data_IF_649561810614
#
_entry.id   IF_649561810614
#
_cell.length_a   1.000
_cell.length_b   1.000
_cell.length_c   1.000
_cell.angle_alpha   90.00
_cell.angle_beta   90.00
_cell.angle_gamma   90.00
#
_symmetry.space_group_name_H-M   'P 1'
#
loop_
_entity.id
_entity.type
_entity.pdbx_description
1 polymer ?
#
# COMPACT_ATOMS: atom_id res chain seq x y z
N UNK A 1 -17.06 17.09 12.39
CA UNK A 1 -16.09 18.46 13.09
C UNK A 1 -14.86 18.72 12.56
N UNK A 2 -14.50 19.86 12.30
CA UNK A 2 -13.89 20.28 11.58
C UNK A 2 -12.28 19.95 12.47
N UNK A 3 -11.12 18.99 12.27
CA UNK A 3 -10.27 18.82 13.07
C UNK A 3 -9.31 20.48 13.00
N UNK A 4 -9.13 20.84 14.27
CA UNK A 4 -8.44 21.98 14.54
C UNK A 4 -6.79 21.48 14.32
N UNK A 5 -6.08 22.53 13.56
CA UNK A 5 -4.77 22.17 13.54
C UNK A 5 -3.84 22.12 15.09
N UNK A 6 -2.92 21.72 14.69
CA UNK A 6 -1.80 21.70 16.33
C UNK A 6 -1.46 23.06 16.51
N UNK A 7 -1.56 24.20 15.36
CA UNK A 7 -1.37 25.36 15.80
C UNK A 7 -2.71 26.25 16.78
N UNK A 8 -3.53 25.90 16.40
CA UNK A 8 -4.93 26.32 17.01
C UNK A 8 -5.04 25.62 18.17
N UNK A 9 -5.06 24.55 18.41
CA UNK A 9 -4.60 23.76 19.95
C UNK A 9 -3.79 24.17 20.60
N UNK A 10 -2.36 24.64 20.17
CA UNK A 10 -1.85 25.55 21.09
C UNK A 10 -1.89 27.08 21.55
N UNK A 11 -2.86 27.07 20.52
CA UNK A 11 -2.97 29.00 20.63
C UNK A 11 -4.29 28.93 21.65
N UNK A 12 -4.93 27.93 21.60
CA UNK A 12 -6.48 27.51 22.48
C UNK A 12 -5.60 27.54 24.32
N UNK A 13 -4.85 26.65 24.45
CA UNK A 13 -4.18 26.04 25.16
C UNK A 13 -3.29 27.48 25.97
N UNK A 14 -2.37 28.06 25.23
CA UNK A 14 -1.43 29.47 25.49
C UNK A 14 -2.21 30.36 26.08
N UNK A 15 -3.56 30.47 25.49
CA UNK A 15 -4.57 31.60 25.82
C UNK A 15 -5.35 31.44 27.27
N UNK A 16 -5.69 30.17 27.71
CA UNK A 16 -6.82 29.88 28.61
C UNK A 16 -4.96 29.74 29.81
N UNK A 17 -4.39 29.61 29.82
CA UNK A 17 -2.95 29.24 30.73
C UNK A 17 -3.18 30.82 31.29
N UNK A 18 -2.56 31.70 30.17
CA UNK A 18 -2.95 33.38 30.30
C UNK A 18 -3.81 33.87 31.66
N UNK A 19 -5.32 33.06 31.22
CA UNK A 19 -6.26 33.22 31.94
C UNK A 19 -6.23 33.10 33.15
N UNK A 20 -5.63 31.83 33.22
CA UNK A 20 -5.24 30.59 34.54
C UNK A 20 -4.13 31.39 35.57
N UNK A 21 -3.17 31.68 34.64
CA UNK A 21 -2.26 32.21 35.61
C UNK A 21 -2.82 34.08 36.24
N UNK A 22 -3.23 34.91 35.43
CA UNK A 22 -3.63 35.89 35.77
C UNK A 22 -4.45 35.69 37.08
N UNK A 23 -5.78 34.78 36.89
CA UNK A 23 -6.51 34.15 38.14
C UNK A 23 -6.18 33.90 38.90
N UNK A 24 -5.14 32.86 39.39
CA UNK A 24 -4.34 32.72 40.05
C UNK A 24 -3.24 33.52 40.96
N UNK A 25 -2.60 34.68 40.17
CA UNK A 25 -2.37 35.89 40.59
C UNK A 25 -3.30 36.50 41.76
N UNK A 26 -4.44 36.77 41.17
CA UNK A 26 -5.50 37.52 41.44
C UNK A 26 -6.22 37.13 43.00
N UNK A 27 -5.82 35.86 42.93
CA UNK A 27 -6.43 34.79 44.20
C UNK A 27 -5.34 34.65 45.15
N UNK A 28 -4.22 34.57 44.54
CA UNK A 28 -3.12 34.58 45.44
C UNK A 28 -2.84 35.68 46.32
N UNK A 29 -2.83 36.70 45.33
CA UNK A 29 -2.71 38.52 45.56
C UNK A 29 -3.69 38.88 47.49
N UNK A 30 -5.19 38.14 47.12
CA UNK A 30 -6.37 38.50 47.85
C UNK A 30 -5.83 37.69 48.87
N UNK A 31 -5.43 36.36 48.91
CA UNK A 31 -5.27 35.47 49.94
C UNK A 31 -4.12 36.12 50.90
N UNK A 32 -2.95 36.93 50.31
CA UNK A 32 -1.44 36.92 50.72
C UNK A 32 -1.98 38.37 51.48
N UNK A 33 -2.64 39.44 50.88
CA UNK A 33 -3.40 40.68 51.33
C UNK A 33 -4.21 40.72 52.28
N UNK A 34 -5.00 39.20 53.36
CA UNK A 34 -5.83 39.11 53.91
C UNK A 34 -7.21 40.08 53.45
N UNK A 35 -7.40 39.90 52.36
CA UNK A 35 -8.54 40.47 51.39
C UNK A 35 -8.11 42.21 51.78
N UNK A 36 -7.54 42.38 50.93
CA UNK A 36 -6.74 43.99 50.96
C UNK A 36 -6.43 44.98 51.73
N UNK A 37 -6.06 44.20 53.18
CA UNK A 37 -6.76 44.63 54.91
C UNK A 37 -4.93 45.21 54.98
N UNK A 38 -3.97 44.66 54.42
CA UNK A 38 -2.48 44.82 54.46
C UNK A 38 -1.79 45.16 52.62
N UNK A 39 -0.53 45.98 52.80
CA UNK A 39 0.21 46.08 51.81
C UNK A 39 1.08 44.80 51.73
N UNK A 40 0.96 44.32 50.49
CA UNK A 40 1.81 42.90 50.47
C UNK A 40 3.47 43.64 50.24
N UNK A 41 4.30 42.78 51.00
CA UNK A 41 5.56 42.97 50.85
C UNK A 41 6.47 42.27 49.19
N UNK A 42 7.30 43.35 48.92
CA UNK A 42 7.74 42.46 47.89
C UNK A 42 8.45 41.41 47.45
N UNK A 43 9.18 40.99 48.50
CA UNK A 43 9.15 39.23 48.38
C UNK A 43 8.08 37.98 48.42
N UNK A 44 7.20 38.61 49.45
CA UNK A 44 5.79 37.93 48.89
C UNK A 44 5.32 37.95 47.66
N UNK A 45 5.10 38.94 47.03
CA UNK A 45 5.18 39.00 45.52
C UNK A 45 5.89 38.66 44.43
N UNK A 46 7.11 38.48 44.91
CA UNK A 46 8.11 37.60 44.46
C UNK A 46 7.54 36.10 44.30
N UNK A 47 7.68 35.37 45.88
CA UNK A 47 7.22 34.04 45.77
C UNK A 47 6.20 33.87 44.64
N UNK A 48 5.07 34.90 45.43
CA UNK A 48 3.94 34.31 44.79
C UNK A 48 3.57 34.50 42.70
N UNK A 49 4.37 35.08 42.71
CA UNK A 49 4.72 34.83 40.88
C UNK A 49 5.55 33.96 40.47
N UNK A 50 6.80 33.78 41.12
CA UNK A 50 7.26 31.99 41.26
C UNK A 50 6.70 31.41 41.14
N UNK A 51 5.64 31.16 42.49
CA UNK A 51 5.10 29.82 42.67
C UNK A 51 4.15 29.69 41.88
N UNK A 52 3.12 30.77 41.00
CA UNK A 52 2.59 31.21 39.90
C UNK A 52 2.94 30.37 38.85
N UNK A 53 4.20 31.01 38.47
CA UNK A 53 4.93 30.47 37.12
C UNK A 53 4.95 28.72 37.07
N UNK A 54 5.37 28.18 38.39
CA UNK A 54 6.01 26.72 38.99
C UNK A 54 4.77 25.92 38.73
N UNK A 55 3.11 26.24 39.12
CA UNK A 55 2.31 25.44 38.56
C UNK A 55 1.72 25.54 37.48
N UNK A 56 1.95 26.89 36.57
CA UNK A 56 1.44 26.83 35.52
C UNK A 56 2.29 26.16 34.51
N UNK A 57 3.51 26.20 34.70
CA UNK A 57 4.52 25.17 34.09
C UNK A 57 4.48 23.66 34.46
N UNK A 58 3.98 23.48 35.86
CA UNK A 58 3.55 22.02 35.83
C UNK A 58 2.04 21.39 35.26
N UNK A 59 1.62 22.23 34.98
CA UNK A 59 0.23 21.96 34.42
C UNK A 59 0.38 22.06 33.12
N UNK A 60 0.91 22.79 32.34
CA UNK A 60 1.07 23.28 31.13
C UNK A 60 2.09 22.02 30.41
N UNK A 61 2.98 21.55 30.91
CA UNK A 61 4.20 20.62 30.16
C UNK A 61 3.46 19.12 29.95
N UNK A 62 2.62 18.47 30.89
CA UNK A 62 1.94 17.52 30.67
C UNK A 62 0.89 17.40 29.52
N UNK A 63 0.18 18.85 29.07
CA UNK A 63 -0.83 19.28 28.22
C UNK A 63 -0.27 19.54 26.95
N UNK A 64 1.26 19.92 26.69
CA UNK A 64 1.65 20.29 25.81
C UNK A 64 2.56 18.78 25.48
N UNK A 65 2.74 18.06 26.16
CA UNK A 65 3.30 16.32 25.79
C UNK A 65 2.28 15.69 25.17
N UNK A 66 0.86 16.16 26.00
CA UNK A 66 -0.21 15.13 25.24
C UNK A 66 -0.64 15.68 23.11
N UNK A 67 -0.82 17.00 23.79
CA UNK A 67 -0.80 17.62 22.48
C UNK A 67 0.05 17.27 21.20
N UNK A 68 1.54 17.05 21.55
CA UNK A 68 2.22 16.42 20.44
C UNK A 68 2.25 15.14 20.49
N UNK A 69 2.31 14.58 21.25
CA UNK A 69 2.51 13.09 21.24
C UNK A 69 0.77 12.34 20.26
N UNK A 70 0.03 12.92 20.31
CA UNK A 70 -1.54 12.77 19.87
C UNK A 70 -1.22 13.54 18.38
N UNK A 71 -0.69 14.36 17.90
CA UNK A 71 -0.50 15.03 16.54
C UNK A 71 0.67 14.32 15.86
N UNK A 72 1.23 13.93 16.81
CA UNK A 72 2.76 12.92 15.66
C UNK A 72 2.25 11.45 16.05
N UNK A 73 1.37 10.81 17.00
CA UNK A 73 0.97 9.51 16.62
C UNK A 73 -0.25 9.88 15.26
N UNK A 74 -0.78 10.35 14.76
CA UNK A 74 -1.15 10.39 13.69
C UNK A 74 -0.85 10.46 12.71
N UNK A 75 0.66 11.95 12.64
CA UNK A 75 1.28 11.91 11.90
C UNK A 75 1.97 10.76 11.08
N UNK A 76 2.64 9.94 11.91
CA UNK A 76 3.27 8.61 12.33
C UNK A 76 2.68 7.64 11.85
N UNK A 77 0.78 7.35 11.97
CA UNK A 77 0.33 6.20 11.39
C UNK A 77 -0.06 6.60 9.92
N UNK A 78 -0.21 7.75 9.75
CA UNK A 78 -0.94 8.15 8.61
C UNK A 78 0.90 7.97 7.34
N UNK A 79 2.19 8.05 8.07
CA UNK A 79 3.24 7.77 7.22
C UNK A 79 3.55 6.25 7.12
N UNK A 80 3.37 5.57 7.96
CA UNK A 80 3.02 3.71 7.95
C UNK A 80 2.00 4.20 7.08
N UNK A 81 0.95 3.88 6.93
CA UNK A 81 0.00 3.47 6.16
C UNK A 81 0.61 3.84 4.38
N UNK A 82 1.28 5.49 4.81
CA UNK A 82 1.43 5.19 2.68
C UNK A 82 2.65 4.57 2.51
N UNK A 83 3.61 4.52 3.90
CA UNK A 83 5.16 3.65 2.98
C UNK A 83 4.28 2.19 2.72
N UNK A 84 3.52 1.12 3.78
CA UNK A 84 2.31 0.23 3.25
C UNK A 84 1.85 0.26 1.66
N UNK A 85 1.52 0.95 1.64
CA UNK A 85 0.40 1.66 0.42
C UNK A 85 1.08 1.51 -1.12
N UNK A 86 2.84 2.25 -0.89
CA UNK A 86 3.39 3.00 -1.69
C UNK A 86 4.36 0.94 -2.02
N UNK A 87 4.78 0.21 -1.19
CA UNK A 87 4.53 -1.19 -1.16
C UNK A 87 4.17 -1.88 -1.74
N UNK A 88 3.20 -1.94 -1.70
CA UNK A 88 2.30 -2.68 -2.64
C UNK A 88 2.06 -2.19 -3.95
N UNK A 89 1.91 -1.13 -4.47
CA UNK A 89 2.30 0.06 -5.46
C UNK A 89 3.31 -0.52 -6.30
N UNK A 90 4.68 -0.92 -5.83
CA UNK A 90 5.52 -0.49 -6.34
C UNK A 90 5.85 -2.32 -6.64
N UNK A 91 5.56 -3.37 -5.62
CA UNK A 91 5.38 -4.52 -6.30
C UNK A 91 3.95 -5.14 -7.34
N UNK A 92 2.84 -3.82 -7.36
CA UNK A 92 2.00 -4.44 -8.33
C UNK A 92 3.20 -4.21 -9.78
N UNK A 93 3.68 -2.82 -9.83
CA UNK A 93 4.51 -2.41 -10.94
C UNK A 93 5.58 -3.68 -11.42
N UNK A 94 6.07 -4.44 -10.31
CA UNK A 94 7.14 -5.57 -10.63
C UNK A 94 6.07 -6.84 -11.32
N UNK A 95 4.63 -7.51 -10.74
CA UNK A 95 3.77 -7.80 -11.49
C UNK A 95 3.31 -7.65 -12.75
N UNK A 96 3.07 -6.54 -13.06
CA UNK A 96 2.61 -6.21 -14.34
C UNK A 96 3.72 -5.85 -15.36
N UNK A 97 5.21 -5.39 -14.52
CA UNK A 97 5.92 -5.75 -15.68
C UNK A 97 6.67 -7.23 -16.30
N UNK A 98 6.51 -8.17 -14.93
CA UNK A 98 6.74 -9.61 -15.63
C UNK A 98 6.00 -10.20 -16.58
N UNK A 99 4.06 -10.11 -16.54
CA UNK A 99 3.31 -9.82 -17.25
C UNK A 99 3.84 -9.52 -18.81
N UNK A 100 4.13 -8.51 -18.80
CA UNK A 100 4.58 -7.56 -20.21
C UNK A 100 5.84 -8.29 -20.67
N UNK A 101 6.87 -9.02 -20.16
CA UNK A 101 8.21 -9.83 -20.27
C UNK A 101 7.20 -10.95 -21.07
N UNK A 102 6.78 -12.26 -20.34
CA UNK A 102 5.88 -13.21 -21.06
C UNK A 102 5.31 -13.13 -22.31
N UNK A 103 4.54 -11.45 -22.11
CA UNK A 103 4.40 -11.26 -23.86
C UNK A 103 5.26 -11.34 -24.77
N UNK A 104 6.37 -10.59 -24.35
CA UNK A 104 6.95 -10.18 -25.50
C UNK A 104 7.93 -11.72 -25.64
N UNK A 105 8.00 -12.90 -24.73
CA UNK A 105 8.71 -13.97 -25.43
C UNK A 105 7.78 -14.60 -25.67
N UNK A 106 6.36 -14.75 -25.73
CA UNK A 106 5.05 -15.28 -26.29
C UNK A 106 5.35 -14.82 -27.90
N UNK A 107 5.46 -13.38 -28.37
CA UNK A 107 5.36 -13.08 -29.34
C UNK A 107 6.68 -13.36 -30.20
N UNK A 108 7.84 -13.76 -29.46
CA UNK A 108 9.23 -13.94 -30.23
C UNK A 108 8.45 -15.53 -30.69
N UNK A 109 8.28 -16.38 -30.01
CA UNK A 109 7.58 -17.78 -29.88
C UNK A 109 6.67 -17.91 -31.60
N UNK A 110 5.90 -17.06 -31.24
CA UNK A 110 4.74 -17.10 -32.17
C UNK A 110 5.48 -16.94 -33.40
N UNK A 111 6.26 -15.42 -33.57
CA UNK A 111 7.03 -15.79 -34.97
C UNK A 111 8.10 -16.39 -35.35
N UNK A 112 8.45 -17.94 -34.70
CA UNK A 112 8.97 -19.13 -35.48
C UNK A 112 8.17 -19.69 -36.38
N UNK A 113 6.90 -19.56 -36.00
CA UNK A 113 5.80 -20.46 -36.72
C UNK A 113 6.37 -20.05 -38.31
N UNK A 114 5.95 -20.64 -39.03
CA UNK A 114 5.71 -20.62 -40.81
C UNK A 114 4.95 -20.38 -41.19
N UNK A 115 4.47 -19.63 -42.02
CA UNK A 115 2.91 -18.84 -42.71
C UNK A 115 2.65 -20.76 -42.85
N UNK A 116 3.09 -21.45 -43.57
CA UNK A 116 2.90 -22.49 -44.24
C UNK A 116 2.17 -23.37 -43.09
N UNK A 117 2.90 -23.20 -41.83
CA UNK A 117 2.02 -24.03 -40.14
C UNK A 117 1.16 -23.39 -39.99
N UNK A 118 0.70 -22.10 -39.76
CA UNK A 118 -0.10 -21.10 -39.21
C UNK A 118 -1.55 -21.66 -39.70
N UNK A 119 -2.03 -22.00 -40.45
CA UNK A 119 -3.06 -22.70 -40.65
C UNK A 119 -3.77 -24.20 -40.78
N UNK A 120 -4.29 -24.44 -39.77
CA UNK A 120 -4.17 -25.68 -39.80
C UNK A 120 -5.81 -26.09 -40.83
N UNK A 121 -6.50 -25.28 -41.52
CA UNK A 121 -7.42 -25.66 -42.45
C UNK A 121 -6.70 -25.61 -43.44
N UNK A 122 -5.22 -25.25 -44.38
CA UNK A 122 -4.38 -24.99 -45.50
C UNK A 122 -4.50 -26.61 -45.62
N UNK A 123 -4.95 -27.04 -46.44
CA UNK A 123 -4.40 -28.40 -47.39
C UNK A 123 -2.84 -28.29 -47.93
N UNK A 124 -1.84 -27.06 -47.56
CA UNK A 124 -0.58 -27.41 -47.50
C UNK A 124 -0.10 -26.82 -46.03
N UNK A 125 -0.78 -27.35 -45.38
CA UNK A 125 -0.73 -27.50 -43.85
C UNK A 125 0.48 -27.98 -43.21
N UNK A 126 1.43 -27.76 -42.46
CA UNK A 126 2.79 -28.40 -42.47
C UNK A 126 2.42 -28.04 -40.49
N UNK A 127 2.34 -29.51 -40.55
CA UNK A 127 2.56 -29.59 -38.46
C UNK A 127 3.64 -29.22 -37.80
N UNK A 128 4.11 -28.71 -36.69
CA UNK A 128 5.48 -28.54 -36.44
C UNK A 128 5.24 -29.34 -35.28
N UNK A 129 5.59 -30.49 -34.93
CA UNK A 129 6.21 -31.68 -33.70
C UNK A 129 7.09 -30.96 -32.81
N UNK A 130 6.82 -31.40 -31.52
CA UNK A 130 7.85 -31.07 -30.39
C UNK A 130 9.29 -31.33 -31.14
N UNK A 131 9.63 -32.03 -32.03
CA UNK A 131 10.92 -33.18 -32.43
C UNK A 131 11.25 -31.71 -33.64
N UNK A 132 10.27 -31.08 -34.37
CA UNK A 132 10.98 -30.30 -35.58
C UNK A 132 12.12 -29.43 -34.67
N UNK A 133 13.12 -29.53 -35.57
CA UNK A 133 14.38 -28.51 -35.81
C UNK A 133 13.77 -26.93 -35.41
N UNK A 134 12.88 -26.44 -35.50
CA UNK A 134 12.69 -24.92 -34.43
C UNK A 134 12.56 -25.21 -33.58
N UNK A 135 11.98 -26.50 -32.76
CA UNK A 135 11.58 -26.67 -31.17
C UNK A 135 12.86 -26.87 -30.82
N UNK A 136 13.45 -27.91 -31.51
CA UNK A 136 15.40 -27.79 -30.63
C UNK A 136 15.95 -26.81 -30.65
N UNK A 137 16.31 -25.99 -32.20
CA UNK A 137 16.99 -24.56 -32.08
C UNK A 137 16.82 -23.63 -30.93
N UNK A 138 15.38 -23.26 -29.93
CA UNK A 138 14.81 -22.13 -29.77
C UNK A 138 14.22 -23.06 -28.16
N UNK A 139 14.79 -23.88 -27.57
CA UNK A 139 14.45 -24.54 -26.74
C UNK A 139 14.73 -23.58 -25.82
N UNK A 140 15.69 -23.22 -25.51
CA UNK A 140 15.86 -21.70 -24.43
C UNK A 140 14.71 -20.79 -24.12
N UNK A 141 14.22 -20.44 -25.27
CA UNK A 141 13.22 -19.42 -25.90
C UNK A 141 11.81 -19.89 -25.14
N UNK A 142 11.62 -21.30 -25.48
CA UNK A 142 10.39 -21.81 -24.55
C UNK A 142 10.76 -22.37 -23.64
N UNK A 143 11.72 -22.86 -22.54
CA UNK A 143 12.03 -22.76 -21.52
C UNK A 143 12.13 -21.23 -20.80
N UNK A 144 12.65 -20.65 -21.58
CA UNK A 144 12.42 -19.07 -20.37
C UNK A 144 10.76 -18.18 -20.31
N UNK A 145 10.12 -18.80 -21.30
CA UNK A 145 8.54 -18.26 -21.08
C UNK A 145 8.02 -19.09 -19.66
N UNK A 146 8.32 -20.53 -20.27
CA UNK A 146 7.94 -21.26 -18.81
C UNK A 146 8.37 -20.71 -17.34
N UNK A 147 9.82 -20.18 -17.15
CA UNK A 147 10.40 -19.93 -16.09
C UNK A 147 9.65 -18.48 -15.67
N UNK A 148 9.31 -17.61 -16.66
CA UNK A 148 8.44 -16.16 -16.70
C UNK A 148 6.64 -16.56 -16.06
N UNK A 149 6.83 -17.73 -16.40
CA UNK A 149 4.95 -18.22 -15.40
C UNK A 149 5.34 -18.16 -14.50
N UNK A 150 6.60 -19.40 -13.68
CA UNK A 150 6.91 -19.54 -12.66
C UNK A 150 7.55 -17.89 -11.74
N UNK A 151 7.93 -17.14 -12.49
CA UNK A 151 8.46 -15.40 -11.88
C UNK A 151 6.75 -15.04 -11.30
N UNK A 152 5.85 -15.00 -12.83
CA UNK A 152 4.39 -14.28 -12.06
C UNK A 152 4.24 -15.25 -10.92
N UNK A 153 4.11 -16.43 -10.46
CA UNK A 153 3.62 -16.60 -9.71
C UNK A 153 4.51 -16.04 -8.02
N UNK A 154 5.50 -16.59 -8.35
CA UNK A 154 6.06 -16.12 -7.18
C UNK A 154 6.15 -14.55 -7.16
N UNK A 155 5.90 -13.75 -7.54
CA UNK A 155 5.81 -12.02 -8.09
C UNK A 155 4.43 -11.71 -7.07
N UNK A 156 3.14 -12.61 -7.76
CA UNK A 156 1.97 -12.43 -7.13
C UNK A 156 1.67 -12.78 -5.84
N UNK A 157 2.61 -14.23 -5.05
CA UNK A 157 2.58 -14.82 -3.92
C UNK A 157 2.70 -13.20 -2.87
N UNK A 158 4.10 -13.21 -3.53
CA UNK A 158 4.28 -11.51 -3.14
C UNK A 158 4.03 -10.24 -2.80
N UNK A 159 3.20 -10.20 -3.96
CA UNK A 159 1.72 -9.48 -3.35
C UNK A 159 0.67 -9.39 -2.97
N UNK A 160 0.06 -10.52 -2.78
CA UNK A 160 -0.89 -10.85 -2.07
C UNK A 160 -0.74 -10.54 -0.65
N UNK A 161 0.47 -11.11 -0.26
CA UNK A 161 1.24 -10.65 1.20
C UNK A 161 1.66 -9.37 1.52
N UNK A 162 1.80 -8.55 0.48
CA UNK A 162 1.83 -6.91 1.17
C UNK A 162 0.61 -6.10 0.74
N UNK A 163 -0.18 -6.75 0.13
CA UNK A 163 -1.53 -6.60 0.52
C UNK A 163 -2.75 -7.00 1.12
N UNK A 164 -2.20 -7.82 1.91
CA UNK A 164 -2.87 -8.55 3.18
C UNK A 164 -2.04 -7.21 4.68
N UNK A 165 -1.33 -7.32 4.41
CA UNK A 165 -0.51 -6.02 4.90
C UNK A 165 -0.88 -4.95 5.75
N UNK A 166 -0.95 -4.69 4.23
CA UNK A 166 -1.62 -3.33 4.12
C UNK A 166 -3.05 -3.33 4.31
N UNK A 167 -4.01 -3.91 4.27
CA UNK A 167 -5.16 -4.48 4.89
C UNK A 167 -5.00 -4.35 6.41
N UNK A 168 -4.27 -4.82 7.22
CA UNK A 168 -4.14 -4.23 8.52
C UNK A 168 -4.08 -3.05 8.98
N UNK A 169 -2.81 -2.87 8.30
CA UNK A 169 -2.30 -0.93 8.34
C UNK A 169 -3.52 -0.53 8.52
N UNK A 170 -4.05 -0.40 7.24
CA UNK A 170 -5.50 0.43 6.56
C UNK A 170 -6.42 0.13 8.02
N UNK A 171 -6.63 -0.99 8.56
CA UNK A 171 -7.94 -1.19 9.57
C UNK A 171 -8.82 -0.80 8.47
N UNK A 172 -8.67 -2.22 7.60
CA UNK A 172 -8.85 -2.47 5.98
C UNK A 172 -9.10 -4.34 5.87
N UNK A 173 -8.88 -5.05 6.98
CA UNK A 173 -8.73 -6.47 6.75
C UNK A 173 -9.77 -7.13 6.04
N UNK A 174 -10.96 -7.37 6.69
CA UNK A 174 -11.97 -7.87 6.18
C UNK A 174 -12.32 -7.30 4.91
N UNK A 175 -12.46 -6.17 4.14
CA UNK A 175 -12.56 -5.57 2.95
C UNK A 175 -11.66 -6.22 1.70
N UNK A 176 -10.26 -6.98 2.07
CA UNK A 176 -9.23 -6.96 1.60
C UNK A 176 -9.11 -8.26 2.01
N UNK A 177 -9.45 -9.34 2.22
CA UNK A 177 -9.49 -10.43 2.45
C UNK A 177 -10.42 -11.03 1.40
N UNK A 178 -11.53 -10.69 1.86
CA UNK A 178 -12.33 -10.86 0.27
C UNK A 178 -11.80 -10.50 -1.04
N UNK A 179 -11.34 -9.49 -1.12
CA UNK A 179 -10.70 -8.68 -2.56
C UNK A 179 -9.34 -10.65 -3.00
N UNK A 180 -8.52 -10.56 -1.48
CA UNK A 180 -7.27 -11.36 -1.77
C UNK A 180 -7.88 -12.81 -2.44
N UNK A 181 -9.19 -13.39 -1.73
CA UNK A 181 -9.62 -14.57 -1.92
C UNK A 181 -9.90 -14.95 -3.28
N UNK A 182 -10.61 -13.47 -3.66
CA UNK A 182 -11.62 -13.50 -5.32
C UNK A 182 -10.06 -13.56 -5.97
N UNK A 183 -9.03 -13.00 -5.76
CA UNK A 183 -7.83 -12.73 -6.65
C UNK A 183 -7.05 -14.27 -6.40
N UNK A 184 -6.76 -15.05 -5.43
CA UNK A 184 -6.37 -16.60 -5.31
C UNK A 184 -7.09 -17.36 -5.98
N UNK A 185 -8.44 -17.29 -5.76
CA UNK A 185 -9.39 -18.49 -7.21
C UNK A 185 -8.77 -18.01 -8.15
N UNK A 186 -8.57 -16.49 -8.84
CA UNK A 186 -8.61 -16.35 -10.11
C UNK A 186 -7.40 -16.71 -10.25
N UNK A 187 -6.22 -16.42 -9.49
CA UNK A 187 -4.99 -16.70 -9.91
C UNK A 187 -4.69 -18.51 -10.28
N UNK A 188 -5.49 -19.20 -9.46
CA UNK A 188 -5.35 -20.67 -9.36
C UNK A 188 -6.01 -21.32 -10.74
N UNK A 189 -7.09 -20.45 -11.38
CA UNK A 189 -7.86 -20.82 -12.32
C UNK A 189 -6.84 -20.46 -13.53
N UNK A 190 -6.27 -19.57 -13.31
CA UNK A 190 -4.87 -19.14 -14.53
C UNK A 190 -4.43 -20.54 -14.84
N UNK A 191 -3.89 -21.00 -12.99
CA UNK A 191 -2.69 -21.59 -12.74
C UNK A 191 -2.79 -22.89 -13.36
N UNK A 192 -3.91 -23.27 -12.82
CA UNK A 192 -4.07 -25.19 -12.94
C UNK A 192 -5.13 -25.53 -14.04
N UNK A 193 -4.92 -24.35 -14.93
CA UNK A 193 -5.87 -25.09 -16.21
C UNK A 193 -4.77 -25.75 -17.53
N UNK A 194 -3.39 -26.09 -16.47
CA UNK A 194 -2.73 -26.72 -17.72
C UNK A 194 -1.71 -28.24 -17.16
N UNK A 195 -1.57 -28.40 -15.79
CA UNK A 195 -0.92 -29.98 -15.00
C UNK A 195 -1.93 -31.02 -15.86
N UNK A 196 -2.86 -31.28 -15.96
CA UNK A 196 -3.53 -32.94 -16.59
C UNK A 196 -4.20 -32.71 -17.40
N UNK A 197 -4.69 -31.62 -18.40
CA UNK A 197 -5.68 -31.78 -19.54
C UNK A 197 -4.65 -31.35 -20.76
N UNK A 198 -3.74 -30.94 -20.69
CA UNK A 198 -2.78 -29.82 -22.22
C UNK A 198 -1.76 -30.82 -22.31
N UNK A 199 -1.85 -32.14 -23.03
CA UNK A 199 -0.79 -32.61 -23.87
C UNK A 199 -0.80 -32.21 -25.59
N UNK A 200 0.17 -31.24 -25.57
CA UNK A 200 0.32 -30.38 -27.20
C UNK A 200 1.13 -31.74 -27.74
N UNK A 201 0.43 -31.92 -28.50
CA UNK A 201 1.59 -32.63 -30.01
C UNK A 201 2.23 -31.98 -31.00
N UNK A 202 1.97 -30.39 -31.23
CA UNK A 202 2.39 -29.65 -32.29
C UNK A 202 2.38 -28.09 -31.37
N UNK A 203 3.39 -27.32 -31.90
CA UNK A 203 3.60 -26.11 -31.55
C UNK A 203 2.78 -25.16 -31.42
N UNK A 204 2.08 -25.37 -32.74
CA UNK A 204 0.95 -24.33 -32.43
C UNK A 204 -0.24 -24.51 -31.72
N UNK A 205 -0.44 -25.67 -30.86
CA UNK A 205 -1.38 -25.89 -29.42
C UNK A 205 -0.56 -25.37 -28.72
N UNK A 206 1.05 -25.54 -28.72
CA UNK A 206 1.27 -24.95 -27.38
C UNK A 206 0.71 -23.18 -26.78
N UNK A 207 1.62 -22.85 -28.55
CA UNK A 207 1.46 -21.40 -28.86
C UNK A 207 -0.08 -21.02 -28.52
N UNK A 208 -1.33 -21.87 -29.00
CA UNK A 208 -2.78 -21.16 -28.85
C UNK A 208 -2.93 -21.49 -27.20
N UNK A 209 -2.86 -22.13 -26.35
CA UNK A 209 -2.79 -23.13 -25.04
C UNK A 209 -2.50 -21.44 -24.30
N UNK A 210 -1.08 -20.96 -24.70
CA UNK A 210 -0.40 -20.25 -23.82
C UNK A 210 -0.76 -18.87 -24.45
N UNK A 211 -1.51 -18.47 -25.27
CA UNK A 211 -2.20 -17.19 -25.59
C UNK A 211 -3.06 -17.06 -24.91
N UNK A 212 -3.65 -17.97 -24.71
CA UNK A 212 -5.61 -17.80 -23.81
C UNK A 212 -4.35 -17.59 -22.25
N UNK A 213 -3.60 -18.47 -21.38
CA UNK A 213 -2.94 -18.15 -20.37
C UNK A 213 -2.51 -16.65 -20.15
N UNK A 214 -1.88 -15.84 -21.49
CA UNK A 214 -1.09 -14.74 -21.14
C UNK A 214 -2.12 -13.73 -20.63
N UNK A 215 -3.15 -13.58 -21.55
CA UNK A 215 -4.48 -13.22 -22.12
C UNK A 215 -5.61 -13.32 -20.18
N UNK A 216 -5.57 -14.11 -19.90
CA UNK A 216 -5.85 -14.51 -18.26
C UNK A 216 -5.17 -13.65 -17.26
N UNK A 217 -3.47 -13.73 -17.77
CA UNK A 217 -3.01 -13.17 -16.63
C UNK A 217 -3.01 -11.27 -16.71
N UNK A 218 -3.34 -11.18 -18.14
CA UNK A 218 -3.45 -9.35 -17.83
C UNK A 218 -4.73 -9.14 -17.59
N UNK A 219 -5.87 -10.00 -17.73
CA UNK A 219 -7.53 -10.02 -17.07
C UNK A 219 -7.17 -10.24 -15.47
N UNK A 220 -6.34 -10.90 -14.54
CA UNK A 220 -6.17 -10.97 -13.44
C UNK A 220 -5.41 -9.51 -13.08
N UNK A 221 -3.86 -8.85 -13.63
CA UNK A 221 -3.59 -7.51 -13.58
C UNK A 221 -4.08 -6.21 -13.51
N UNK A 222 -5.46 -6.70 -14.55
CA UNK A 222 -6.66 -5.62 -14.51
C UNK A 222 -7.26 -5.55 -13.46
N UNK A 223 -7.58 -6.58 -12.81
CA UNK A 223 -8.61 -7.06 -11.53
C UNK A 223 -7.57 -6.60 -10.39
N UNK A 224 -6.73 -6.90 -10.50
CA UNK A 224 -5.33 -6.42 -8.96
C UNK A 224 -5.77 -4.75 -8.87
N UNK A 225 -5.65 -4.33 -10.28
CA UNK A 225 -5.65 -2.25 -10.71
C UNK A 225 -6.71 -2.15 -10.30
N UNK A 226 -7.50 -2.28 -10.76
CA UNK A 226 -8.95 -2.02 -10.31
C UNK A 226 -9.37 -2.04 -8.96
N UNK A 227 -9.53 -2.93 -8.30
CA UNK A 227 -9.93 -3.59 -6.79
C UNK A 227 -8.78 -2.99 -6.13
N UNK A 228 -7.59 -2.81 -6.09
CA UNK A 228 -6.56 -2.60 -5.24
C UNK A 228 -5.88 -0.86 -5.58
N UNK A 229 -5.39 -1.02 -6.71
CA UNK A 229 -3.95 -0.35 -6.68
C UNK A 229 -5.54 1.21 -6.95
N UNK A 230 -6.37 1.16 -7.56
CA UNK A 230 -7.12 2.45 -8.15
C UNK A 230 -7.41 2.94 -6.82
N UNK A 231 -7.89 2.09 -6.11
CA UNK A 231 -8.27 2.81 -4.10
C UNK A 231 -6.83 3.03 -3.30
N UNK A 232 -6.28 2.58 -3.36
CA UNK A 232 -4.89 2.72 -2.78
C UNK A 232 -4.73 4.42 -3.41
N UNK A 233 -3.86 4.18 -4.59
CA UNK A 233 -3.74 5.45 -5.02
C UNK A 233 -4.66 6.89 -4.81
N UNK A 234 -5.91 6.93 -4.93
CA UNK A 234 -7.00 7.94 -4.59
C UNK A 234 -6.79 7.89 -2.65
N UNK A 235 -5.69 7.14 -2.00
CA UNK A 235 -5.63 7.57 -0.75
C UNK A 235 -4.71 7.84 -0.32
N UNK A 236 -3.80 7.96 -1.35
CA UNK A 236 -2.42 8.60 -1.28
C UNK A 236 -2.78 10.01 -1.90
N UNK A 237 -3.52 10.66 -2.56
CA UNK A 237 -3.57 11.85 -3.03
C UNK A 237 -3.63 12.70 -1.42
N UNK A 238 -2.85 13.72 -1.66
CA UNK A 238 -3.36 14.43 -0.04
C UNK A 238 -4.61 15.63 -0.32
N UNK A 239 -5.30 15.46 0.91
CA UNK A 239 -6.49 16.87 0.68
C UNK A 239 -5.65 17.54 1.57
#
# INVERSE_FOLDING_TARGET
MNKRNLEEKIKDVGFWTVIFFILYLIVGYLLESLWLSKPLKLNELYDLLKDGLGITAAFLAPVAAFLLFSDWREQHNKQVRNEFALKVFRQFEVFEKTIQEISLIYIEMDNLVPEESRNKNDGKHRPIYLNDKIFEDHNDLILSFFNKIREIQEVFNILLDDIRYFGIVANKLEEIAGIANYLIVKFEEVSVSDEESDSYTEYLQLLEINASKVNEYYKLRDDVSRLIITSLLMTLKAD
#
